data_IF_870557971793
#
_entry.id   IF_870557971793
#
_cell.length_a   1.000
_cell.length_b   1.000
_cell.length_c   1.000
_cell.angle_alpha   90.00
_cell.angle_beta   90.00
_cell.angle_gamma   90.00
#
_symmetry.space_group_name_H-M   'P 1'
#
loop_
_entity.id
_entity.type
_entity.pdbx_description
1 polymer ?
#
# COMPACT_ATOMS: atom_id res chain seq x y z
N UNK A 1 29.90 5.55 -9.82
CA UNK A 1 29.26 4.56 -10.94
C UNK A 1 27.52 5.00 -11.18
N UNK A 2 27.35 4.89 -12.01
CA UNK A 2 25.88 5.14 -12.23
C UNK A 2 24.91 3.92 -11.94
N UNK A 3 24.44 3.50 -10.88
CA UNK A 3 23.68 2.14 -10.93
C UNK A 3 22.12 2.20 -11.77
N UNK A 4 22.23 1.12 -12.77
CA UNK A 4 20.72 1.40 -13.05
C UNK A 4 19.66 0.06 -12.06
N UNK A 5 18.85 0.80 -12.00
CA UNK A 5 17.46 0.51 -11.53
C UNK A 5 16.17 -0.27 -12.49
N UNK A 6 16.13 -1.20 -11.18
CA UNK A 6 14.73 -2.04 -12.10
C UNK A 6 13.57 -2.12 -11.54
N UNK A 7 12.27 -1.83 -11.74
CA UNK A 7 10.96 -1.61 -11.77
C UNK A 7 10.17 -3.05 -11.53
N UNK A 8 9.62 -3.40 -10.98
CA UNK A 8 8.91 -4.92 -10.90
C UNK A 8 7.53 -4.15 -10.19
N UNK A 9 6.96 -4.94 -10.90
CA UNK A 9 5.38 -4.58 -10.16
C UNK A 9 4.85 -6.35 -10.17
N UNK A 10 3.63 -6.35 -8.97
CA UNK A 10 3.04 -7.53 -8.57
C UNK A 10 1.99 -7.08 -8.30
N UNK A 11 0.57 -8.38 -8.68
CA UNK A 11 -0.70 -7.94 -8.46
C UNK A 11 -0.95 -8.46 -7.11
N UNK A 12 -1.80 -7.29 -6.51
CA UNK A 12 -1.71 -8.05 -5.02
C UNK A 12 -3.83 -7.20 -5.00
N UNK A 13 -4.32 -8.11 -5.51
CA UNK A 13 -6.10 -8.41 -5.62
C UNK A 13 -6.51 -8.17 -3.94
N UNK A 14 -7.47 -6.94 -3.90
CA UNK A 14 -7.92 -6.69 -2.54
C UNK A 14 -6.93 -6.12 -1.57
N UNK A 15 -5.78 -5.37 -1.88
CA UNK A 15 -5.00 -5.03 -0.87
C UNK A 15 -5.53 -3.59 -0.79
N UNK A 16 -6.63 -2.65 -1.76
CA UNK A 16 -7.21 -1.91 -1.37
C UNK A 16 -8.35 -1.72 -0.13
N UNK A 17 -9.21 -3.11 -0.44
CA UNK A 17 -10.29 -3.55 0.78
C UNK A 17 -9.07 -3.71 2.09
N UNK A 18 -8.06 -4.69 2.13
CA UNK A 18 -7.49 -4.69 3.16
C UNK A 18 -7.04 -3.42 3.60
N UNK A 19 -6.84 -3.01 3.10
CA UNK A 19 -6.02 -1.53 3.88
C UNK A 19 -7.12 -0.92 4.62
N UNK A 20 -8.59 -0.96 4.01
CA UNK A 20 -9.39 -0.32 4.60
C UNK A 20 -10.32 -0.79 6.03
N UNK A 21 -9.99 -2.07 5.47
CA UNK A 21 -10.56 -3.11 6.81
C UNK A 21 -9.77 -2.61 8.04
N UNK A 22 -8.76 -2.62 8.10
CA UNK A 22 -7.41 -2.60 9.00
C UNK A 22 -7.74 -1.18 9.51
N UNK A 23 -7.81 -0.17 8.64
CA UNK A 23 -8.44 0.58 9.19
C UNK A 23 -9.56 1.19 10.11
N UNK A 24 -10.43 0.76 9.69
CA UNK A 24 -11.90 1.07 10.19
C UNK A 24 -11.81 -0.02 11.55
N UNK A 25 -11.03 -1.10 11.56
CA UNK A 25 -10.83 -2.32 12.60
C UNK A 25 -10.40 -1.29 13.40
N UNK A 26 -9.32 -0.46 13.38
CA UNK A 26 -8.58 0.19 14.53
C UNK A 26 -9.10 1.56 14.66
N UNK A 27 -10.81 1.87 14.28
CA UNK A 27 -11.00 3.39 14.50
C UNK A 27 -10.36 4.47 14.30
N UNK A 28 -9.50 4.36 13.12
CA UNK A 28 -8.50 5.54 12.58
C UNK A 28 -9.38 6.05 11.52
N UNK A 29 -9.60 7.61 11.93
CA UNK A 29 -9.62 8.72 10.36
C UNK A 29 -9.06 8.26 9.03
N UNK A 30 -10.03 8.15 8.01
CA UNK A 30 -9.11 8.79 6.83
C UNK A 30 -8.24 9.90 6.47
N UNK A 31 -8.83 10.95 7.24
CA UNK A 31 -7.73 11.84 7.50
C UNK A 31 -6.62 12.00 8.31
N UNK A 32 -6.78 11.40 9.75
CA UNK A 32 -5.39 10.97 9.88
C UNK A 32 -4.20 10.39 9.41
N UNK A 33 -5.01 8.89 8.77
CA UNK A 33 -3.89 7.81 8.25
C UNK A 33 -3.09 9.04 6.78
N UNK A 34 -4.02 9.47 6.09
CA UNK A 34 -3.54 10.14 5.09
C UNK A 34 -2.44 11.29 5.39
N UNK A 35 -2.46 11.64 6.58
CA UNK A 35 -1.72 12.72 7.32
C UNK A 35 -0.44 12.44 7.40
N UNK A 36 -0.62 10.76 8.14
CA UNK A 36 0.66 10.39 8.69
C UNK A 36 1.28 9.56 7.65
N UNK A 37 0.68 9.11 6.43
CA UNK A 37 1.07 8.58 5.32
C UNK A 37 1.88 9.64 4.33
N UNK A 38 1.53 11.09 4.28
CA UNK A 38 1.97 12.20 3.89
C UNK A 38 0.99 11.99 2.50
N UNK A 39 -0.26 12.15 2.54
CA UNK A 39 -0.90 12.22 1.35
C UNK A 39 -2.29 12.77 1.19
N UNK A 40 -3.17 12.81 0.10
CA UNK A 40 -4.59 13.64 0.15
C UNK A 40 -5.54 12.55 0.57
N UNK A 41 -6.60 12.69 1.78
CA UNK A 41 -7.56 11.80 1.72
C UNK A 41 -8.47 11.63 0.33
N UNK A 42 -8.26 12.22 -0.81
CA UNK A 42 -8.55 11.45 -2.33
C UNK A 42 -7.66 10.42 -2.40
N UNK A 43 -6.34 10.36 -2.30
CA UNK A 43 -5.74 9.33 -2.48
C UNK A 43 -5.47 8.50 -1.79
N UNK A 44 -5.93 8.26 -0.64
CA UNK A 44 -6.16 6.97 0.19
C UNK A 44 -7.08 6.61 0.13
N UNK A 45 -8.54 7.33 -1.02
CA UNK A 45 -9.80 6.69 -0.91
C UNK A 45 -9.82 6.12 -2.24
N UNK A 46 -9.02 6.39 -3.29
CA UNK A 46 -8.55 5.59 -4.67
C UNK A 46 -7.74 4.18 -3.91
N UNK A 47 -7.10 4.45 -3.35
CA UNK A 47 -6.06 3.32 -2.85
C UNK A 47 -6.94 2.26 -2.26
N UNK A 48 -8.01 2.92 -1.17
CA UNK A 48 -9.04 2.03 -0.55
C UNK A 48 -9.98 1.37 -1.48
N UNK A 49 -10.64 1.75 -2.28
CA UNK A 49 -11.71 1.29 -3.59
C UNK A 49 -10.74 0.73 -4.50
N UNK A 50 -9.81 0.34 -4.61
CA UNK A 50 -8.77 -0.24 -5.77
C UNK A 50 -9.03 0.83 -7.15
N UNK A 51 -9.39 1.70 -7.23
CA UNK A 51 -9.68 2.90 -8.08
C UNK A 51 -7.99 2.89 -8.57
N UNK A 52 -7.03 2.98 -8.11
CA UNK A 52 -5.68 3.45 -8.06
C UNK A 52 -5.31 2.13 -8.75
N UNK A 53 -4.76 2.77 -10.14
CA UNK A 53 -4.28 1.65 -11.11
C UNK A 53 -2.90 0.90 -10.31
N UNK A 54 -1.84 1.38 -9.73
CA UNK A 54 -0.65 0.80 -9.23
C UNK A 54 -0.43 1.91 -8.01
N UNK A 55 -0.10 1.15 -6.86
CA UNK A 55 0.77 1.97 -5.76
C UNK A 55 2.06 1.54 -5.40
N UNK A 56 3.19 2.67 -5.25
CA UNK A 56 4.42 2.57 -5.31
C UNK A 56 4.72 1.90 -3.79
N UNK A 57 5.98 1.19 -3.66
CA UNK A 57 6.46 0.42 -2.44
C UNK A 57 6.15 1.51 -1.28
N UNK A 58 7.51 2.27 -1.59
CA UNK A 58 7.14 3.54 -0.68
C UNK A 58 5.65 4.07 -0.13
N UNK A 59 4.75 4.54 -0.93
CA UNK A 59 3.68 4.67 -0.44
C UNK A 59 2.76 3.66 0.35
N UNK A 60 3.17 2.52 -0.11
CA UNK A 60 2.43 1.23 0.88
C UNK A 60 3.47 1.19 2.17
N UNK A 61 4.86 1.46 2.47
CA UNK A 61 5.29 1.66 3.55
C UNK A 61 4.79 2.60 4.69
N UNK A 62 4.62 3.70 3.89
CA UNK A 62 4.24 5.33 4.61
C UNK A 62 2.85 4.73 5.03
N UNK A 63 1.68 3.83 4.13
CA UNK A 63 0.40 3.31 5.01
C UNK A 63 0.81 1.82 5.99
N UNK A 64 1.62 1.26 6.19
CA UNK A 64 2.64 0.28 6.48
C UNK A 64 2.74 1.16 7.87
N UNK A 65 3.22 2.10 8.08
CA UNK A 65 3.87 2.74 9.31
C UNK A 65 2.69 3.58 10.18
N UNK A 66 1.62 4.28 9.20
CA UNK A 66 0.97 5.05 9.07
C UNK A 66 -0.35 4.10 10.10
N UNK A 67 -0.53 2.42 9.82
CA UNK A 67 -1.76 1.57 10.28
C UNK A 67 -1.45 0.51 10.96
N UNK A 68 0.49 0.49 11.25
CA UNK A 68 0.81 -0.19 11.76
C UNK A 68 1.14 -1.66 11.76
N UNK A 69 1.11 -2.17 10.44
CA UNK A 69 0.98 -3.47 9.38
C UNK A 69 2.04 -3.64 8.33
N UNK A 70 2.42 -4.66 8.78
CA UNK A 70 3.33 -5.11 7.60
C UNK A 70 3.08 -5.70 6.13
N UNK A 71 3.03 -4.43 5.44
CA UNK A 71 2.61 -5.76 4.06
C UNK A 71 3.59 -6.01 3.14
N UNK A 72 4.58 -5.75 3.40
CA UNK A 72 6.01 -6.00 2.40
C UNK A 72 5.92 -7.65 2.46
N UNK A 73 5.73 -8.39 3.32
CA UNK A 73 5.84 -9.84 3.24
C UNK A 73 4.51 -10.63 2.26
N UNK A 74 3.45 -9.83 2.47
CA UNK A 74 2.86 -10.02 1.07
C UNK A 74 3.54 -9.81 0.09
N UNK A 75 4.00 -8.73 -0.42
CA UNK A 75 4.34 -8.31 -1.75
C UNK A 75 5.60 -8.91 -2.00
N UNK A 76 6.61 -9.33 -1.01
CA UNK A 76 7.79 -10.52 -1.27
C UNK A 76 6.95 -12.12 -1.59
N UNK A 77 5.86 -12.39 -0.80
CA UNK A 77 5.60 -13.90 -0.81
C UNK A 77 4.54 -13.29 -2.73
N UNK A 78 3.86 -12.56 -3.05
CA UNK A 78 3.58 -12.54 -4.34
C UNK A 78 4.44 -12.30 -5.54
N UNK A 79 5.93 -11.64 -5.27
CA UNK A 79 6.65 -11.80 -5.90
C UNK A 79 7.24 -12.75 -6.23
N UNK A 80 7.49 -13.85 -5.32
CA UNK A 80 8.05 -15.34 -5.54
C UNK A 80 6.88 -15.90 -6.43
N UNK A 81 5.69 -16.02 -6.11
CA UNK A 81 4.79 -16.76 -6.66
C UNK A 81 5.00 -16.38 -8.24
N UNK A 82 5.52 -14.86 -8.95
CA UNK A 82 5.04 -14.80 -9.93
C UNK A 82 6.65 -14.61 -11.01
N UNK A 83 7.62 -15.13 -9.95
CA UNK A 83 8.72 -15.84 -10.66
C UNK A 83 8.69 -16.95 -10.82
N UNK A 84 8.16 -18.20 -10.42
CA UNK A 84 7.85 -19.56 -10.42
C UNK A 84 7.50 -19.84 -11.84
#
# INVERSE_FOLDING_TARGET
MNLMQVTLSVDLPGLGTRIREIRESKGLSPTWVAAQAGMSVGNLYRIETEDAKSLPRETLRKLSDALGVNFDAEVKAALVQEME
#
